data_IF_969693329115
#
_entry.id   IF_969693329115
#
_cell.length_a   1.000
_cell.length_b   1.000
_cell.length_c   1.000
_cell.angle_alpha   90.00
_cell.angle_beta   90.00
_cell.angle_gamma   90.00
#
_symmetry.space_group_name_H-M   'P 1'
#
loop_
_entity.id
_entity.type
_entity.pdbx_description
1 polymer ?
#
# COMPACT_ATOMS: atom_id res chain seq x y z
N UNK A 1 -7.38 14.76 28.35
CA UNK A 1 -6.62 12.92 27.69
C UNK A 1 -6.84 12.91 26.35
N UNK A 2 -6.09 13.34 25.48
CA UNK A 2 -6.18 13.08 23.89
C UNK A 2 -6.21 11.71 23.68
N UNK A 3 -7.62 11.32 22.92
CA UNK A 3 -7.79 10.02 22.46
C UNK A 3 -6.31 9.99 21.38
N UNK A 4 -5.77 8.85 21.23
CA UNK A 4 -4.77 8.42 20.36
C UNK A 4 -5.59 8.06 19.08
N UNK A 5 -5.35 8.85 17.62
CA UNK A 5 -5.80 7.82 16.73
C UNK A 5 -5.75 6.71 16.84
N UNK A 6 -6.80 5.87 17.13
CA UNK A 6 -7.00 4.40 17.05
C UNK A 6 -6.63 4.13 15.27
N UNK A 7 -5.01 4.25 14.82
CA UNK A 7 -4.73 3.62 13.48
C UNK A 7 -4.95 2.39 12.96
N UNK A 8 -6.57 2.39 12.76
CA UNK A 8 -7.23 1.22 12.42
C UNK A 8 -5.98 0.37 11.37
N UNK A 9 -5.99 -0.89 11.35
CA UNK A 9 -5.25 -1.33 10.61
C UNK A 9 -4.99 -0.95 8.86
N UNK A 10 -6.43 -0.89 8.82
CA UNK A 10 -6.62 -0.11 7.10
C UNK A 10 -6.13 1.35 6.46
N UNK A 11 -5.95 2.30 8.16
CA UNK A 11 -5.07 3.16 7.70
C UNK A 11 -3.70 3.38 7.32
N UNK A 12 -3.00 2.35 7.45
CA UNK A 12 -1.58 1.92 7.48
C UNK A 12 -1.51 1.66 5.83
N UNK A 13 -2.03 0.54 5.61
CA UNK A 13 -2.56 -0.21 4.28
C UNK A 13 -2.82 1.21 3.50
N UNK A 14 -3.92 1.97 3.91
CA UNK A 14 -3.93 3.25 3.00
C UNK A 14 -3.04 4.16 2.75
N UNK A 15 -2.10 4.48 4.01
CA UNK A 15 -1.06 5.41 3.52
C UNK A 15 -0.19 4.39 2.33
N UNK A 16 0.01 3.28 2.88
CA UNK A 16 0.72 2.53 1.67
C UNK A 16 0.51 2.62 0.94
N UNK A 17 -0.92 2.25 0.72
CA UNK A 17 -1.10 2.16 -0.81
C UNK A 17 -1.36 3.73 -1.91
N UNK A 18 -1.64 4.28 -1.04
CA UNK A 18 -1.51 6.05 -1.36
C UNK A 18 0.01 6.28 -1.99
N UNK A 19 1.46 5.82 -0.90
CA UNK A 19 2.75 5.79 -1.43
C UNK A 19 2.89 5.03 -2.28
N UNK A 20 2.93 4.05 -2.37
CA UNK A 20 2.64 2.78 -3.32
C UNK A 20 2.51 3.71 -4.73
N UNK A 21 0.99 4.30 -4.70
CA UNK A 21 0.42 4.97 -5.70
C UNK A 21 1.39 5.70 -6.92
N UNK A 22 1.62 7.06 -6.11
CA UNK A 22 2.76 7.57 -6.12
C UNK A 22 3.76 7.31 -6.84
N UNK A 23 4.47 5.88 -6.42
CA UNK A 23 5.95 5.78 -6.40
C UNK A 23 5.43 4.67 -8.04
N UNK A 24 4.22 4.33 -7.54
CA UNK A 24 3.99 3.65 -9.42
C UNK A 24 3.97 4.57 -10.10
N UNK A 25 3.19 5.17 -10.34
CA UNK A 25 2.95 7.09 -10.90
C UNK A 25 4.61 7.37 -11.80
N UNK A 26 5.67 7.48 -10.60
CA UNK A 26 6.64 7.69 -10.76
C UNK A 26 7.55 7.20 -11.80
N UNK A 27 7.48 5.93 -11.06
CA UNK A 27 8.25 4.19 -11.88
C UNK A 27 7.37 3.32 -12.24
N UNK A 28 6.60 3.38 -13.11
CA UNK A 28 5.75 2.91 -13.88
C UNK A 28 6.84 1.43 -14.52
N UNK A 29 8.08 1.51 -14.37
CA UNK A 29 8.82 0.33 -14.83
C UNK A 29 9.08 -0.47 -13.90
N UNK A 30 8.73 -0.05 -12.91
CA UNK A 30 9.20 -0.79 -11.47
C UNK A 30 8.15 -1.81 -11.39
N UNK A 31 8.48 -2.81 -11.02
CA UNK A 31 7.87 -4.15 -10.49
C UNK A 31 7.27 -3.97 -8.99
N UNK A 32 5.49 -3.94 -9.09
CA UNK A 32 5.10 -4.01 -8.30
C UNK A 32 5.19 -4.25 -6.85
N UNK A 33 6.05 -5.78 -7.10
CA UNK A 33 6.23 -6.68 -6.29
C UNK A 33 7.16 -5.76 -5.61
N UNK A 34 8.54 -5.39 -6.06
CA UNK A 34 9.76 -4.51 -5.49
C UNK A 34 9.21 -3.25 -5.08
N UNK A 35 8.19 -2.16 -5.15
CA UNK A 35 7.69 -1.10 -4.34
C UNK A 35 6.85 -1.63 -3.65
N UNK A 36 6.18 -2.93 -2.90
CA UNK A 36 5.56 -4.08 -2.78
C UNK A 36 6.20 -3.78 -1.07
N UNK A 37 7.41 -4.73 -1.28
CA UNK A 37 8.40 -4.72 0.06
C UNK A 37 8.98 -3.62 0.14
N UNK A 38 9.27 -2.41 -0.35
CA UNK A 38 10.25 -0.95 0.17
C UNK A 38 8.72 -1.02 0.93
N UNK A 39 7.86 -0.70 0.32
CA UNK A 39 6.41 0.07 1.54
C UNK A 39 6.09 -0.75 2.59
N UNK A 40 6.22 -2.28 2.36
CA UNK A 40 5.88 -3.45 3.26
C UNK A 40 7.08 -2.73 4.64
N UNK A 41 8.27 -3.04 4.44
CA UNK A 41 9.85 -2.66 5.19
C UNK A 41 9.25 -0.48 5.83
N UNK A 42 8.97 -0.09 4.86
CA UNK A 42 9.07 1.59 5.49
C UNK A 42 7.98 1.59 5.95
N UNK A 43 6.45 0.84 5.89
CA UNK A 43 5.33 1.00 6.74
C UNK A 43 4.92 0.20 7.80
N UNK A 44 6.39 -0.50 7.93
CA UNK A 44 5.94 -1.62 9.07
C UNK A 44 4.43 -3.02 8.35
N UNK A 45 4.53 -2.95 7.29
CA UNK A 45 3.18 -3.68 6.97
C UNK A 45 2.72 -5.28 7.33
N UNK A 46 1.88 -5.75 8.08
CA UNK A 46 2.03 -7.06 8.14
C UNK A 46 1.73 -8.04 6.66
N UNK A 47 1.86 -9.34 6.77
CA UNK A 47 1.87 -9.84 5.69
C UNK A 47 0.50 -10.15 5.28
N UNK A 48 -0.47 -9.71 6.30
CA UNK A 48 -2.14 -9.86 5.71
C UNK A 48 -2.10 -8.55 5.45
N UNK A 49 -1.85 -7.86 5.88
CA UNK A 49 -1.74 -5.80 5.00
C UNK A 49 -1.11 -6.08 3.55
N UNK A 50 0.08 -6.48 3.40
CA UNK A 50 0.70 -6.57 2.13
C UNK A 50 -0.43 -6.82 1.40
N UNK A 51 -0.64 -8.70 1.49
CA UNK A 51 -1.46 -8.83 0.40
C UNK A 51 -3.13 -8.42 0.43
N UNK A 52 -3.26 -7.89 1.81
CA UNK A 52 -4.50 -6.79 1.12
C UNK A 52 -4.16 -5.57 0.15
N UNK A 53 -2.71 -5.05 0.07
CA UNK A 53 -2.63 -3.70 -0.26
C UNK A 53 -2.12 -4.47 -1.89
N UNK A 54 -1.71 -5.24 -2.30
CA UNK A 54 -1.75 -6.27 -3.78
C UNK A 54 -2.42 -6.51 -4.05
N UNK A 55 -3.69 -7.06 -3.31
CA UNK A 55 -4.81 -7.30 -3.90
C UNK A 55 -6.03 -6.69 -4.50
N UNK A 56 -5.92 -5.00 -3.78
CA UNK A 56 -6.31 -3.46 -4.13
C UNK A 56 -5.74 -2.96 -5.65
N UNK A 57 -4.08 -3.07 -5.13
CA UNK A 57 -3.64 -2.60 -6.52
C UNK A 57 -3.76 -3.65 -7.52
N UNK A 58 -3.94 -5.15 -7.66
CA UNK A 58 -4.29 -5.83 -8.91
C UNK A 58 -5.98 -5.57 -8.91
N UNK A 59 -6.72 -5.07 -8.27
CA UNK A 59 -8.39 -4.82 -8.61
C UNK A 59 -8.44 -3.85 -9.12
N UNK A 60 -7.52 -2.76 -9.07
CA UNK A 60 -7.90 -1.39 -9.30
C UNK A 60 -7.23 -1.69 -11.06
N UNK A 61 -5.86 -2.59 -11.15
CA UNK A 61 -5.06 -2.40 -12.16
C UNK A 61 -6.14 -3.05 -13.32
N UNK A 62 -7.28 -3.68 -12.59
CA UNK A 62 -8.53 -4.77 -13.18
C UNK A 62 -9.25 -3.94 -14.05
N UNK A 63 -9.45 -2.60 -13.03
CA UNK A 63 -11.12 -1.50 -13.53
C UNK A 63 -10.46 -0.36 -14.50
N UNK A 64 -8.98 -0.75 -14.95
CA UNK A 64 -8.22 0.80 -15.32
C UNK A 64 -8.86 0.54 -16.88
N UNK A 65 -10.32 1.03 -17.57
CA UNK A 65 -10.01 1.00 -18.67
C UNK A 65 -9.40 1.90 -19.39
#
# INVERSE_FOLDING_TARGET
MTALPTQLPGERVKKALVAYCEMKEKYPERDHRSLLQQVETRFDLTPLECEFLNRQILEDEKYRC
#
